data_IF_672249147454
#
_entry.id   IF_672249147454
#
_cell.length_a   1.000
_cell.length_b   1.000
_cell.length_c   1.000
_cell.angle_alpha   90.00
_cell.angle_beta   90.00
_cell.angle_gamma   90.00
#
_symmetry.space_group_name_H-M   'P 1'
#
loop_
_entity.id
_entity.type
_entity.pdbx_description
1 polymer ?
#
# COMPACT_ATOMS: atom_id res chain seq x y z
N UNK A 1 10.33 5.54 15.90
CA UNK A 1 10.23 4.02 15.86
C UNK A 1 9.53 4.18 14.30
N UNK A 2 8.47 5.40 13.92
CA UNK A 2 7.41 5.06 12.60
C UNK A 2 8.50 4.21 11.59
N UNK A 3 9.86 5.46 11.09
CA UNK A 3 10.73 4.84 9.93
C UNK A 3 11.66 3.62 10.27
N UNK A 4 11.72 3.25 11.65
CA UNK A 4 12.65 2.05 11.79
C UNK A 4 11.51 0.72 11.37
N UNK A 5 10.11 1.37 11.40
CA UNK A 5 9.20 -0.05 11.15
C UNK A 5 8.98 -0.20 9.90
N UNK A 6 8.57 1.25 9.34
CA UNK A 6 8.36 1.12 7.27
C UNK A 6 9.89 0.56 6.72
N UNK A 7 10.70 0.86 7.15
CA UNK A 7 12.19 0.16 7.17
C UNK A 7 12.23 -1.69 7.05
N UNK A 8 11.55 -2.47 8.01
CA UNK A 8 11.54 -3.32 8.68
C UNK A 8 10.45 -4.29 7.83
N UNK A 9 9.00 -2.97 7.76
CA UNK A 9 8.36 -3.47 6.39
C UNK A 9 8.98 -4.00 4.89
N UNK A 10 9.78 -2.61 4.34
CA UNK A 10 10.25 -3.05 2.68
C UNK A 10 10.76 -3.95 2.93
N UNK A 11 11.81 -4.39 4.12
CA UNK A 11 12.98 -5.20 4.36
C UNK A 11 11.93 -7.25 4.67
N UNK A 12 11.00 -6.39 4.33
CA UNK A 12 9.78 -7.85 4.44
C UNK A 12 10.03 -8.82 5.83
N UNK A 13 10.46 -7.62 7.06
CA UNK A 13 11.12 -8.48 8.13
C UNK A 13 9.65 -9.79 8.83
N UNK A 14 10.32 -10.72 8.65
CA UNK A 14 9.07 -11.40 9.63
C UNK A 14 8.24 -11.62 10.60
N UNK A 15 8.94 -10.51 11.68
CA UNK A 15 8.46 -10.67 12.85
C UNK A 15 8.15 -8.72 13.61
N UNK A 16 7.92 -8.30 12.00
CA UNK A 16 7.40 -6.74 12.34
C UNK A 16 5.77 -6.36 12.66
N UNK A 17 5.02 -7.57 11.86
CA UNK A 17 3.72 -7.07 11.90
C UNK A 17 3.22 -7.85 13.25
N UNK A 18 3.41 -8.77 13.67
CA UNK A 18 3.72 -9.03 15.69
C UNK A 18 3.88 -8.23 16.42
N UNK A 19 5.01 -7.04 16.29
CA UNK A 19 5.26 -6.24 17.09
C UNK A 19 4.38 -4.80 16.57
N UNK A 20 3.73 -4.54 15.44
CA UNK A 20 3.02 -3.60 15.31
C UNK A 20 1.77 -4.12 15.76
N UNK A 21 1.23 -5.04 15.77
CA UNK A 21 -0.38 -5.84 16.17
C UNK A 21 -0.48 -5.45 18.01
N UNK A 22 0.68 -5.72 18.61
CA UNK A 22 1.07 -5.71 20.15
C UNK A 22 1.06 -3.77 20.53
N UNK A 23 1.48 -3.17 19.70
CA UNK A 23 1.02 -1.44 20.04
C UNK A 23 0.14 -1.10 19.69
N UNK A 24 -0.37 -0.30 20.80
CA UNK A 24 -1.83 0.33 20.83
C UNK A 24 -1.72 1.77 20.29
N UNK A 25 -0.49 2.21 19.35
CA UNK A 25 -0.50 3.11 19.05
C UNK A 25 0.21 2.98 17.47
N UNK A 26 0.45 2.05 17.06
CA UNK A 26 0.26 1.25 16.05
C UNK A 26 -0.60 1.87 14.73
N UNK A 27 -1.89 2.25 14.97
CA UNK A 27 -3.36 2.47 14.03
C UNK A 27 -2.67 4.14 13.75
N UNK A 28 -2.47 4.79 14.80
CA UNK A 28 -1.85 6.57 14.39
C UNK A 28 -1.00 6.22 13.59
N UNK A 29 -0.03 5.70 13.82
CA UNK A 29 1.33 5.63 13.00
C UNK A 29 0.86 5.25 11.50
N UNK A 30 -0.18 3.96 11.61
CA UNK A 30 -0.20 3.43 10.42
C UNK A 30 -1.17 4.71 9.10
N UNK A 31 -1.81 5.72 9.86
CA UNK A 31 -2.52 6.85 9.06
C UNK A 31 -1.94 7.79 8.55
N UNK A 32 -0.30 7.75 9.33
CA UNK A 32 0.88 8.70 8.91
C UNK A 32 1.39 8.30 7.88
N UNK A 33 1.66 7.07 7.65
CA UNK A 33 2.33 6.06 6.55
C UNK A 33 1.10 6.68 5.47
N UNK A 34 -0.02 6.40 5.66
CA UNK A 34 -1.28 6.74 4.36
C UNK A 34 -0.76 7.94 3.99
N UNK A 35 -0.78 8.88 4.47
CA UNK A 35 -0.98 10.07 4.45
C UNK A 35 0.38 10.39 3.74
N UNK A 36 1.99 10.13 4.24
CA UNK A 36 2.92 10.21 3.08
C UNK A 36 3.29 9.86 1.90
N UNK A 37 2.50 8.08 1.71
CA UNK A 37 2.50 7.74 0.77
C UNK A 37 1.44 8.31 0.13
N UNK A 38 0.75 8.96 0.24
CA UNK A 38 -0.27 9.96 -0.54
C UNK A 38 0.46 11.55 -1.38
N UNK A 39 1.27 12.08 -0.27
CA UNK A 39 1.91 13.63 -0.62
C UNK A 39 3.22 12.82 -1.79
N UNK A 40 3.91 11.58 -1.12
CA UNK A 40 5.07 11.29 -2.35
C UNK A 40 4.08 10.86 -3.93
N UNK A 41 3.07 10.17 -3.51
CA UNK A 41 2.64 9.84 -5.20
C UNK A 41 1.91 11.48 -5.61
N UNK A 42 1.55 12.19 -5.13
CA UNK A 42 1.18 13.48 -5.54
C UNK A 42 2.79 14.31 -5.95
N UNK A 43 3.29 14.20 -5.20
CA UNK A 43 4.55 15.21 -5.93
C UNK A 43 5.31 14.31 -6.89
N UNK A 44 5.30 12.90 -6.68
CA UNK A 44 6.04 12.16 -8.00
C UNK A 44 4.78 12.21 -9.43
N UNK A 45 3.97 12.38 -9.11
CA UNK A 45 3.18 12.72 -10.46
C UNK A 45 3.24 14.24 -10.85
N UNK A 46 3.23 15.16 -10.06
CA UNK A 46 3.75 16.59 -10.47
C UNK A 46 4.80 16.74 -11.15
N UNK A 47 5.96 16.37 -10.58
CA UNK A 47 7.29 15.90 -11.19
C UNK A 47 7.01 15.42 -12.20
N UNK A 48 6.44 14.12 -12.56
CA UNK A 48 6.67 13.71 -14.40
C UNK A 48 5.41 14.00 -14.75
N UNK A 49 4.41 14.85 -14.74
CA UNK A 49 3.87 15.75 -15.45
C UNK A 49 4.50 17.03 -15.96
N UNK A 50 5.30 17.89 -14.96
CA UNK A 50 6.38 18.53 -15.51
C UNK A 50 7.54 18.66 -16.15
N UNK A 51 7.97 16.86 -16.10
CA UNK A 51 8.99 16.54 -16.91
C UNK A 51 8.74 15.76 -18.49
N UNK A 52 7.17 16.02 -19.12
CA UNK A 52 7.15 15.60 -20.33
C UNK A 52 6.72 14.69 -20.52
N UNK A 53 6.80 13.55 -19.44
CA UNK A 53 6.49 12.22 -19.43
C UNK A 53 5.04 12.04 -20.06
N UNK A 54 4.64 11.12 -21.39
CA UNK A 54 3.73 10.85 -22.00
C UNK A 54 2.99 9.75 -21.53
N UNK A 55 3.43 9.25 -20.41
CA UNK A 55 2.21 8.00 -19.60
C UNK A 55 1.42 8.16 -19.05
N UNK A 56 1.07 9.32 -19.06
CA UNK A 56 -0.44 9.16 -17.94
C UNK A 56 -1.28 10.82 -18.88
N UNK A 57 -2.59 9.92 -19.76
CA UNK A 57 -3.62 10.85 -20.34
C UNK A 57 -4.80 11.20 -18.83
N UNK A 58 -4.29 12.38 -19.20
CA UNK A 58 -5.60 12.84 -17.95
C UNK A 58 -5.51 14.71 -17.53
N UNK A 59 -5.96 15.12 -16.51
CA UNK A 59 -5.61 16.53 -16.64
C UNK A 59 -5.09 16.96 -15.46
N UNK A 60 -4.09 17.95 -15.26
CA UNK A 60 -3.60 18.12 -13.91
C UNK A 60 -4.45 17.94 -12.51
N UNK A 61 -5.64 18.45 -12.64
CA UNK A 61 -6.88 18.20 -11.74
C UNK A 61 -7.55 16.86 -11.75
N UNK A 62 -7.41 15.72 -12.13
CA UNK A 62 -7.49 14.59 -12.28
C UNK A 62 -6.66 13.64 -11.67
N UNK A 63 -5.45 14.14 -11.70
CA UNK A 63 -4.41 13.42 -10.84
C UNK A 63 -4.52 13.70 -9.66
N UNK A 64 -4.34 14.92 -9.43
CA UNK A 64 -4.09 15.72 -7.99
C UNK A 64 -5.18 15.08 -7.01
N UNK A 65 -6.69 15.20 -7.31
CA UNK A 65 -7.83 14.66 -6.84
C UNK A 65 -7.77 13.05 -6.88
N UNK A 66 -7.29 12.48 -7.83
CA UNK A 66 -6.38 10.95 -7.99
C UNK A 66 -5.97 10.81 -6.82
N UNK A 67 -4.86 11.22 -6.50
CA UNK A 67 -3.77 10.94 -5.43
C UNK A 67 -3.98 11.02 -4.25
N UNK A 68 -4.97 12.31 -4.12
CA UNK A 68 -5.74 12.74 -2.62
C UNK A 68 -6.48 12.50 -1.99
N UNK A 69 -7.71 12.16 -3.00
CA UNK A 69 -8.50 11.58 -2.41
C UNK A 69 -9.06 9.60 -2.81
N UNK A 70 -8.82 9.24 -3.88
CA UNK A 70 -9.18 8.16 -4.13
C UNK A 70 -7.93 7.06 -3.68
N UNK A 71 -6.69 7.28 -3.61
CA UNK A 71 -5.35 6.89 -2.69
C UNK A 71 -5.64 6.26 -1.63
N UNK A 72 -5.66 7.47 -0.33
CA UNK A 72 -6.39 7.17 0.92
C UNK A 72 -7.80 6.02 1.14
N UNK A 73 -8.57 6.20 -0.01
CA UNK A 73 -9.97 5.67 0.35
C UNK A 73 -9.67 3.86 -0.55
N UNK A 74 -8.76 3.95 -1.70
CA UNK A 74 -8.19 2.38 -2.15
C UNK A 74 -7.58 1.82 -0.72
N UNK A 75 -6.95 2.15 -0.10
CA UNK A 75 -6.42 1.90 1.30
C UNK A 75 -7.29 1.47 1.91
N UNK A 76 -8.78 1.87 2.32
CA UNK A 76 -9.43 1.75 3.43
C UNK A 76 -10.53 0.40 2.97
N UNK A 77 -10.86 0.57 1.64
CA UNK A 77 -11.49 -0.52 0.47
C UNK A 77 -10.57 -1.46 0.66
N UNK A 78 -8.79 -1.70 0.43
CA UNK A 78 -8.44 -3.00 0.64
C UNK A 78 -8.58 -3.36 1.91
N UNK A 79 -8.75 -3.04 2.88
CA UNK A 79 -8.59 -3.12 4.77
C UNK A 79 -10.05 -3.89 4.73
N UNK A 80 -11.00 -2.66 3.80
CA UNK A 80 -12.52 -3.99 3.65
C UNK A 80 -12.20 -5.13 3.37
N UNK A 81 -12.07 -5.13 2.15
CA UNK A 81 -12.13 -6.45 1.18
C UNK A 81 -11.02 -7.57 1.90
N UNK A 82 -10.04 -7.54 2.67
CA UNK A 82 -9.14 -7.90 3.60
C UNK A 82 -9.99 -8.62 4.64
N UNK A 83 -10.61 -7.60 5.42
CA UNK A 83 -11.51 -8.40 6.26
C UNK A 83 -12.01 -8.84 6.35
N UNK A 84 -13.15 -9.26 4.97
CA UNK A 84 -14.20 -9.55 4.24
C UNK A 84 -13.48 -11.03 4.00
N UNK A 85 -12.12 -11.39 3.13
CA UNK A 85 -12.15 -12.40 2.80
C UNK A 85 -11.30 -13.01 4.19
N UNK A 86 -10.77 -12.48 4.77
CA UNK A 86 -10.11 -13.23 6.26
C UNK A 86 -11.32 -13.69 7.18
N UNK A 87 -12.61 -13.61 7.26
CA UNK A 87 -13.90 -14.29 7.50
C UNK A 87 -13.74 -15.57 6.88
N UNK A 88 -13.90 -15.75 5.48
CA UNK A 88 -13.65 -16.82 4.86
C UNK A 88 -12.34 -17.72 4.82
N UNK A 89 -11.24 -17.24 5.05
CA UNK A 89 -10.04 -17.47 5.09
C UNK A 89 -9.64 -18.28 6.43
N UNK A 90 -10.24 -17.68 7.94
CA UNK A 90 -9.97 -18.07 8.88
C UNK A 90 -10.75 -19.19 9.47
N UNK A 91 -11.89 -19.68 8.74
CA UNK A 91 -12.19 -20.78 8.56
C UNK A 91 -11.51 -22.16 8.78
N UNK A 92 -10.35 -21.90 8.15
CA UNK A 92 -9.09 -22.37 7.60
C UNK A 92 -7.77 -22.44 8.73
N UNK A 93 -7.54 -21.43 9.24
CA UNK A 93 -6.33 -20.93 10.18
C UNK A 93 -6.92 -20.78 11.40
N UNK A 94 -8.09 -20.78 11.74
CA UNK A 94 -8.26 -20.40 13.26
C UNK A 94 -7.89 -19.34 13.80
N UNK A 95 -7.30 -18.58 13.44
CA UNK A 95 -6.48 -17.31 13.63
C UNK A 95 -7.58 -15.96 13.53
N UNK A 96 -8.49 -15.42 14.67
CA UNK A 96 -9.22 -14.41 14.19
C UNK A 96 -8.66 -13.32 14.33
N UNK A 97 -8.76 -12.42 13.30
CA UNK A 97 -7.74 -11.24 13.15
C UNK A 97 -8.87 -10.07 12.96
N UNK A 98 -8.70 -8.95 13.82
CA UNK A 98 -10.27 -8.04 13.55
C UNK A 98 -9.83 -6.86 12.61
N UNK A 99 -10.61 -6.46 12.09
CA UNK A 99 -10.78 -5.39 11.31
C UNK A 99 -9.59 -4.42 11.27
N UNK A 100 -9.69 -3.35 12.41
CA UNK A 100 -8.59 -2.73 12.69
C UNK A 100 -7.14 -3.02 12.77
N UNK A 101 -6.87 -4.47 13.29
CA UNK A 101 -5.40 -5.07 13.28
C UNK A 101 -4.85 -5.22 11.25
N UNK A 102 -6.28 -5.64 10.32
CA UNK A 102 -5.57 -5.97 9.56
C UNK A 102 -5.54 -4.26 8.50
N UNK A 103 -6.66 -3.29 8.73
CA UNK A 103 -6.19 -1.59 7.91
C UNK A 103 -4.57 -1.00 8.70
N UNK A 104 -4.59 -1.64 9.96
CA UNK A 104 -3.29 -1.14 10.36
C UNK A 104 -2.29 -1.61 9.63
N UNK A 105 -1.77 -3.29 9.35
CA UNK A 105 -1.13 -3.87 8.49
C UNK A 105 -0.83 -3.24 6.82
N UNK A 106 -2.08 -3.02 6.39
CA UNK A 106 -2.30 -2.46 5.23
C UNK A 106 -1.78 -1.18 4.49
N UNK A 107 -1.56 -0.64 6.12
CA UNK A 107 -1.54 0.94 6.00
C UNK A 107 0.60 0.71 5.97
N UNK A 108 0.96 -0.15 6.73
CA UNK A 108 2.11 -0.39 6.79
C UNK A 108 3.01 -0.61 5.55
N UNK A 109 2.10 -1.79 4.85
CA UNK A 109 2.56 -2.00 3.90
C UNK A 109 2.63 -1.58 2.59
N UNK A 110 2.06 -0.13 2.83
CA UNK A 110 1.96 1.28 2.00
C UNK A 110 3.37 2.24 2.03
N UNK A 111 4.27 1.40 3.33
CA UNK A 111 5.74 2.14 3.38
C UNK A 111 5.89 2.40 1.94
N UNK A 112 6.51 1.22 1.21
CA UNK A 112 7.57 1.55 -0.31
C UNK A 112 6.92 2.54 -0.95
N UNK A 113 5.20 3.37 -1.40
CA UNK A 113 4.87 4.58 -1.88
C UNK A 113 5.34 5.41 -0.97
N UNK A 114 6.64 5.80 -0.64
CA UNK A 114 7.16 7.16 -0.14
C UNK A 114 8.15 7.42 -0.90
N UNK A 115 9.06 6.32 -2.03
CA UNK A 115 9.53 6.27 -2.35
C UNK A 115 8.97 6.94 -4.18
N UNK A 116 7.75 6.97 -4.26
CA UNK A 116 7.24 7.77 -5.42
C UNK A 116 7.10 9.35 -5.38
N UNK A 117 7.96 10.07 -4.05
CA UNK A 117 8.65 11.11 -4.63
C UNK A 117 9.39 11.79 -5.50
N UNK A 118 10.30 10.56 -5.77
CA UNK A 118 11.37 10.29 -6.55
C UNK A 118 10.68 9.80 -8.20
N UNK A 119 9.21 9.54 -8.11
CA UNK A 119 9.15 9.18 -10.08
C UNK A 119 8.91 10.56 -10.38
N UNK A 120 9.38 11.79 -10.00
CA UNK A 120 9.25 12.52 -10.84
C UNK A 120 10.67 13.09 -11.40
N UNK A 121 11.71 12.78 -11.21
CA UNK A 121 13.05 12.31 -12.43
C UNK A 121 12.76 11.85 -13.36
N UNK A 122 12.79 13.10 -14.68
CA UNK A 122 13.09 12.29 -15.70
C UNK A 122 13.73 10.95 -16.49
N UNK A 123 13.03 10.15 -17.21
CA UNK A 123 13.81 8.96 -17.82
C UNK A 123 13.95 7.78 -16.64
N UNK A 124 14.62 7.67 -15.32
CA UNK A 124 14.38 7.43 -14.76
C UNK A 124 12.85 6.86 -13.26
N UNK A 125 12.00 7.83 -13.58
CA UNK A 125 10.85 8.32 -12.53
C UNK A 125 9.78 6.78 -13.09
N UNK A 126 9.63 6.23 -14.08
CA UNK A 126 8.65 5.58 -14.70
C UNK A 126 9.36 4.21 -13.92
N UNK A 127 10.63 3.39 -14.03
CA UNK A 127 11.23 2.73 -13.72
C UNK A 127 11.29 2.62 -12.13
N UNK A 128 11.15 3.68 -11.42
CA UNK A 128 10.78 3.99 -9.99
C UNK A 128 9.48 3.85 -9.54
N UNK A 129 8.59 4.49 -10.29
CA UNK A 129 7.49 3.86 -9.94
C UNK A 129 6.92 2.37 -10.09
N UNK A 130 7.43 1.82 -11.21
CA UNK A 130 7.50 0.55 -11.77
C UNK A 130 7.99 -0.73 -10.75
N UNK A 131 9.63 -0.04 -9.67
CA UNK A 131 9.68 -1.22 -9.02
C UNK A 131 8.85 -0.85 -7.61
N UNK A 132 8.31 0.54 -7.25
CA UNK A 132 7.50 0.76 -6.29
C UNK A 132 6.15 -0.05 -6.26
N UNK A 133 5.28 -0.27 -7.47
CA UNK A 133 4.05 -0.98 -7.34
C UNK A 133 4.48 -2.77 -7.73
N UNK A 134 5.70 -2.98 -7.90
CA UNK A 134 5.78 -4.44 -7.33
C UNK A 134 6.07 -4.54 -6.09
N UNK A 135 6.69 -3.80 -5.53
CA UNK A 135 7.20 -4.09 -4.09
C UNK A 135 6.29 -3.96 -3.45
N UNK A 136 5.21 -2.69 -3.88
CA UNK A 136 3.63 -2.90 -3.15
C UNK A 136 3.00 -3.88 -2.63
N UNK A 137 3.00 -4.66 -4.20
CA UNK A 137 2.47 -5.98 -4.03
C UNK A 137 3.08 -7.01 -3.57
N UNK A 138 3.98 -7.37 -2.92
CA UNK A 138 5.31 -7.93 -1.99
C UNK A 138 4.87 -7.95 -0.86
N UNK A 139 5.33 -6.50 -0.46
CA UNK A 139 4.56 -5.87 1.25
C UNK A 139 3.20 -6.24 1.53
N UNK A 140 2.47 -6.05 0.83
CA UNK A 140 1.19 -6.13 0.74
C UNK A 140 0.97 -7.95 0.87
N UNK A 141 1.19 -8.44 -0.03
CA UNK A 141 1.12 -9.92 0.37
C UNK A 141 1.60 -10.45 1.27
N UNK A 142 2.44 -9.96 1.76
CA UNK A 142 3.65 -10.41 2.95
C UNK A 142 2.55 -9.91 4.22
N UNK A 143 2.19 -8.95 4.47
CA UNK A 143 1.28 -8.25 5.54
C UNK A 143 0.04 -8.79 5.63
N UNK A 144 -0.28 -9.88 4.46
CA UNK A 144 -1.85 -10.64 4.67
C UNK A 144 -0.95 -12.00 5.23
N UNK A 145 0.09 -12.71 4.27
CA UNK A 145 0.09 -14.10 4.88
C UNK A 145 1.18 -13.60 5.89
N UNK A 146 1.75 -12.76 6.64
CA UNK A 146 2.26 -13.32 8.33
C UNK A 146 1.04 -12.52 9.36
N UNK A 147 -0.01 -12.10 9.03
CA UNK A 147 -1.67 -11.13 9.74
C UNK A 147 -1.95 -12.56 9.94
N UNK A 148 -2.62 -13.09 9.08
CA UNK A 148 -3.64 -13.96 8.63
C UNK A 148 -3.04 -15.29 8.63
N UNK A 149 -1.73 -15.82 8.82
CA UNK A 149 -1.33 -16.93 8.90
C UNK A 149 -1.33 -17.64 8.01
N UNK A 150 -1.49 -17.38 6.25
CA UNK A 150 -1.84 -17.90 5.15
C UNK A 150 -0.45 -18.25 4.30
N UNK A 151 -0.71 -19.23 3.11
CA UNK A 151 0.06 -18.72 2.00
C UNK A 151 0.39 -17.21 1.15
N UNK A 152 1.39 -17.25 0.77
CA UNK A 152 1.83 -16.09 -0.41
C UNK A 152 0.80 -15.92 -1.11
N UNK A 153 0.58 -17.03 -1.97
CA UNK A 153 0.20 -17.28 -3.08
C UNK A 153 -1.87 -16.99 -2.35
N UNK A 154 -1.81 -17.66 -1.38
CA UNK A 154 -3.01 -17.39 -1.05
C UNK A 154 -3.26 -15.38 -0.81
N UNK A 155 -2.21 -15.15 -0.38
CA UNK A 155 -2.11 -13.99 0.15
C UNK A 155 -2.67 -12.86 -1.22
N UNK A 156 -1.79 -12.92 -2.57
CA UNK A 156 -1.81 -12.98 -3.29
C UNK A 156 -3.22 -12.23 -4.49
N UNK A 157 -3.92 -13.58 -4.37
CA UNK A 157 -5.56 -13.01 -4.67
C UNK A 157 -5.58 -12.22 -3.96
N UNK A 158 -5.94 -11.94 -2.86
CA UNK A 158 -6.48 -11.05 -1.89
C UNK A 158 -5.65 -9.66 -2.45
N UNK A 159 -4.79 -9.38 -2.91
CA UNK A 159 -3.92 -8.28 -3.12
C UNK A 159 -4.76 -7.71 -4.57
N UNK A 160 -4.56 -8.61 -5.96
CA UNK A 160 -4.77 -8.36 -6.94
C UNK A 160 -6.20 -7.06 -7.46
N UNK A 161 -7.18 -7.62 -6.81
CA UNK A 161 -8.39 -6.85 -7.33
C UNK A 161 -8.25 -5.56 -6.57
N UNK A 162 -7.54 -5.13 -5.64
CA UNK A 162 -7.51 -3.81 -5.35
C UNK A 162 -6.60 -3.00 -5.97
N UNK A 163 -5.13 -3.84 -6.38
CA UNK A 163 -4.41 -3.55 -7.95
C UNK A 163 -5.38 -3.16 -9.21
N UNK A 164 -5.87 -3.79 -9.28
CA UNK A 164 -6.68 -3.89 -10.67
C UNK A 164 -7.75 -2.58 -10.68
N UNK A 165 -8.46 -2.17 -9.40
CA UNK A 165 -9.31 -1.20 -9.35
C UNK A 165 -8.03 0.38 -9.66
N UNK A 166 -7.43 0.11 -8.79
CA UNK A 166 -5.94 1.10 -8.98
C UNK A 166 -5.38 1.67 -10.42
N UNK A 167 -5.46 0.70 -11.32
CA UNK A 167 -4.65 -0.02 -12.94
C UNK A 167 -6.38 0.89 -13.68
N UNK A 168 -7.45 0.44 -13.35
CA UNK A 168 -8.52 1.10 -13.97
C UNK A 168 -8.97 2.73 -14.15
N UNK A 169 -8.65 2.49 -12.53
CA UNK A 169 -8.89 3.87 -12.10
C UNK A 169 -7.35 5.31 -12.73
N UNK A 170 -6.12 4.74 -13.13
CA UNK A 170 -5.51 5.46 -13.53
C UNK A 170 -5.18 5.36 -15.30
N UNK A 171 -6.40 4.87 -15.80
CA UNK A 171 -6.26 4.68 -17.48
C UNK A 171 -7.53 6.12 -17.57
#
# INVERSE_FOLDING_TARGET
MLFKRMWRVIKLDKNIYNEILQDPYSGAQAVTIVILATFASVVGFLGSFAAGNIFKSGTYSDAVFYALVFMPVLWLVQGGLAYVFSRVSNSASGRQVTAGQLRTVIAYSAAPAVALVFAGIPLVGALIALMVVIWLVVTMSNALTLTMQISFSRALMFVFPGFALRFVLAL
#
